data_IF_072516826307
#
_entry.id   IF_072516826307
#
_cell.length_a   1.000
_cell.length_b   1.000
_cell.length_c   1.000
_cell.angle_alpha   90.00
_cell.angle_beta   90.00
_cell.angle_gamma   90.00
#
_symmetry.space_group_name_H-M   'P 1'
#
loop_
_entity.id
_entity.type
_entity.pdbx_description
1 polymer ?
#
# COMPACT_ATOMS: atom_id res chain seq x y z
N UNK A 1 1.21 13.05 -12.19
CA UNK A 1 1.39 11.74 -11.70
C UNK A 1 0.55 11.04 -12.20
N UNK A 2 0.31 10.12 -13.08
CA UNK A 2 -0.73 9.46 -13.25
C UNK A 2 -1.06 8.23 -11.80
N UNK A 3 -2.25 8.11 -11.53
CA UNK A 3 -2.96 7.49 -10.84
C UNK A 3 -4.04 6.28 -10.82
N UNK A 4 -3.70 5.12 -10.48
CA UNK A 4 -4.39 3.49 -11.00
C UNK A 4 -5.33 3.56 -10.06
N UNK A 5 -6.80 3.38 -10.41
CA UNK A 5 -7.65 2.54 -9.69
C UNK A 5 -7.94 1.55 -9.86
N UNK A 6 -8.18 0.25 -8.59
CA UNK A 6 -8.91 -0.99 -9.15
C UNK A 6 -10.23 -0.82 -8.79
N UNK A 7 -10.82 -1.28 -9.75
CA UNK A 7 -12.35 -0.51 -9.45
C UNK A 7 -13.25 -1.08 -7.82
N UNK A 8 -12.09 -2.23 -7.75
CA UNK A 8 -12.90 -2.94 -6.07
C UNK A 8 -12.23 -2.49 -5.23
N UNK A 9 -11.08 -1.47 -5.10
CA UNK A 9 -10.89 -0.78 -3.88
C UNK A 9 -11.26 0.75 -4.06
N UNK A 10 -12.20 1.37 -3.94
CA UNK A 10 -12.68 2.39 -3.93
C UNK A 10 -12.16 3.79 -3.00
N UNK A 11 -11.02 3.20 -2.57
CA UNK A 11 -10.51 4.14 -0.92
C UNK A 11 -9.30 3.77 -1.20
N UNK A 12 -8.51 3.28 -2.16
CA UNK A 12 -7.03 3.11 -2.70
C UNK A 12 -6.79 3.49 -4.13
N UNK A 13 -5.69 4.87 -4.55
CA UNK A 13 -5.04 4.57 -5.23
C UNK A 13 -3.57 4.22 -5.11
N UNK A 14 -3.18 3.74 -6.32
CA UNK A 14 -1.53 3.76 -6.06
C UNK A 14 -1.09 4.77 -7.59
N UNK A 15 0.08 5.39 -7.19
CA UNK A 15 0.96 6.35 -8.16
C UNK A 15 1.57 5.14 -9.19
N UNK A 16 1.49 5.36 -10.26
CA UNK A 16 1.96 4.39 -11.29
C UNK A 16 3.33 4.10 -10.58
N UNK A 17 4.32 4.38 -10.27
CA UNK A 17 5.62 3.80 -9.81
C UNK A 17 5.31 2.63 -8.83
N UNK A 18 4.41 2.78 -7.96
CA UNK A 18 3.74 1.63 -7.24
C UNK A 18 2.97 -0.03 -8.22
N UNK A 19 2.02 0.70 -9.05
CA UNK A 19 1.21 0.12 -9.66
C UNK A 19 2.75 -0.52 -10.86
N UNK A 20 3.63 -0.27 -11.44
CA UNK A 20 4.49 -0.46 -12.25
C UNK A 20 5.74 -1.58 -11.00
N UNK A 21 5.67 -1.63 -10.16
CA UNK A 21 5.81 -2.39 -8.79
C UNK A 21 5.42 -4.11 -8.58
N UNK A 22 4.12 -3.77 -8.53
CA UNK A 22 2.94 -4.85 -8.98
C UNK A 22 3.18 -5.46 -10.07
N UNK A 23 3.10 -5.37 -11.22
CA UNK A 23 2.99 -5.62 -12.27
C UNK A 23 4.22 -6.24 -12.99
N UNK A 24 5.52 -5.58 -12.65
CA UNK A 24 6.64 -5.62 -13.54
C UNK A 24 7.57 -6.58 -12.35
N UNK A 25 8.86 -7.09 -12.35
CA UNK A 25 9.61 -8.21 -11.65
C UNK A 25 10.44 -7.47 -10.43
N UNK A 26 10.11 -6.34 -10.02
CA UNK A 26 10.81 -5.67 -8.79
C UNK A 26 10.30 -6.15 -7.73
N UNK A 27 9.16 -6.68 -7.51
CA UNK A 27 8.64 -7.27 -6.21
C UNK A 27 8.86 -9.18 -6.65
N UNK A 28 9.37 -9.65 -5.67
CA UNK A 28 9.38 -11.42 -6.00
C UNK A 28 7.46 -11.88 -5.53
N UNK A 29 7.40 -13.04 -5.97
CA UNK A 29 5.93 -13.31 -5.66
C UNK A 29 5.56 -13.43 -4.33
N UNK A 30 6.16 -13.98 -3.53
CA UNK A 30 5.67 -13.47 -2.33
C UNK A 30 5.48 -11.83 -1.56
N UNK A 31 6.02 -11.27 -1.86
CA UNK A 31 6.22 -9.73 -1.97
C UNK A 31 5.13 -9.59 -2.28
N UNK A 32 5.14 -9.73 -3.96
CA UNK A 32 3.64 -9.20 -4.35
C UNK A 32 2.24 -9.37 -3.75
N UNK A 33 2.56 -10.83 -3.59
CA UNK A 33 1.08 -11.50 -2.77
C UNK A 33 0.74 -10.93 -1.39
N UNK A 34 2.20 -10.62 -0.34
CA UNK A 34 1.59 -9.47 0.48
C UNK A 34 1.08 -8.36 0.37
N UNK A 35 2.04 -7.52 -0.63
CA UNK A 35 1.60 -6.43 -0.87
C UNK A 35 -0.35 -6.39 -0.97
N UNK A 36 -0.04 -7.00 -2.20
CA UNK A 36 -1.95 -7.02 -2.59
C UNK A 36 -3.01 -7.12 -1.41
N UNK A 37 -2.60 -8.45 -0.73
CA UNK A 37 -3.27 -8.35 0.64
C UNK A 37 -3.00 -7.37 1.67
N UNK A 38 -2.55 -6.64 2.05
CA UNK A 38 -2.27 -5.48 2.68
C UNK A 38 -2.77 -4.13 1.91
N UNK A 39 -3.11 -4.27 0.49
CA UNK A 39 -3.52 -2.75 -0.01
C UNK A 39 -5.49 -3.69 0.17
N UNK A 40 -5.85 -4.54 0.09
CA UNK A 40 -7.05 -5.06 0.35
C UNK A 40 -7.43 -4.48 1.47
N UNK A 41 -6.43 -4.68 2.12
CA UNK A 41 -6.76 -4.75 3.79
C UNK A 41 -7.19 -3.12 4.50
N UNK A 42 -6.32 -2.49 3.59
CA UNK A 42 -6.15 -0.94 3.95
C UNK A 42 -7.10 -0.33 3.04
N UNK A 43 -7.60 -0.61 2.05
CA UNK A 43 -8.76 -0.07 1.34
C UNK A 43 -10.55 -0.51 2.26
N UNK A 44 -10.28 -1.62 3.02
CA UNK A 44 -11.48 -2.28 3.59
C UNK A 44 -11.25 -1.94 5.63
N UNK A 45 -10.53 -1.60 5.99
CA UNK A 45 -10.48 -1.82 7.65
C UNK A 45 -9.06 -0.55 7.55
N UNK A 46 -8.85 0.26 6.73
CA UNK A 46 -8.04 1.45 6.94
C UNK A 46 -6.33 0.84 7.87
N UNK A 47 -6.40 2.25 8.55
CA UNK A 47 -4.79 1.91 9.43
C UNK A 47 -5.26 0.95 10.42
N UNK A 48 -6.08 0.09 10.48
CA UNK A 48 -6.25 -0.66 11.62
C UNK A 48 -5.30 -1.75 11.91
N UNK A 49 -4.90 -1.42 12.83
CA UNK A 49 -3.33 -2.65 13.03
C UNK A 49 -4.05 -3.91 13.23
N UNK A 50 -5.07 -4.49 13.83
CA UNK A 50 -5.92 -5.95 14.46
C UNK A 50 -5.93 -6.49 13.00
N UNK A 51 -6.08 -5.73 11.75
CA UNK A 51 -6.00 -6.46 10.43
C UNK A 51 -4.73 -6.22 9.64
N UNK A 52 -3.79 -5.74 9.51
CA UNK A 52 -2.84 -5.12 9.00
C UNK A 52 -1.33 -5.89 9.37
N UNK A 53 -1.38 -6.06 11.14
CA UNK A 53 -0.57 -6.49 11.76
C UNK A 53 0.71 -6.13 10.90
N UNK A 54 1.55 -6.88 11.05
CA UNK A 54 3.09 -6.56 10.83
C UNK A 54 3.35 -5.91 8.94
N UNK A 55 1.99 -6.06 8.86
CA UNK A 55 1.78 -5.33 7.04
C UNK A 55 1.88 -3.93 7.33
N UNK A 56 1.73 -3.20 8.53
CA UNK A 56 1.62 -1.69 8.62
C UNK A 56 2.39 -1.20 9.82
N UNK A 57 3.12 -0.41 9.46
CA UNK A 57 4.05 0.98 10.47
C UNK A 57 4.07 2.16 10.45
N UNK A 58 3.87 2.80 11.72
CA UNK A 58 4.10 3.39 11.99
C UNK A 58 5.41 4.48 11.82
N UNK A 59 5.39 5.47 10.92
CA UNK A 59 7.34 5.99 11.20
C UNK A 59 6.96 7.51 11.57
N UNK A 60 7.53 8.23 11.94
CA UNK A 60 7.48 9.97 11.91
C UNK A 60 7.22 10.28 10.92
N UNK A 61 7.26 10.25 9.97
CA UNK A 61 6.65 10.53 8.35
C UNK A 61 5.19 10.22 7.78
N UNK A 62 4.69 9.21 8.45
CA UNK A 62 3.53 8.47 8.08
C UNK A 62 3.19 7.24 8.56
N UNK A 63 2.22 6.96 7.44
CA UNK A 63 2.26 5.20 7.69
C UNK A 63 2.70 4.36 6.38
N UNK A 64 3.47 3.72 6.37
CA UNK A 64 3.74 2.46 5.63
C UNK A 64 3.19 1.16 5.56
N UNK A 65 3.06 0.44 4.27
CA UNK A 65 2.82 -0.78 4.13
C UNK A 65 4.06 -1.07 3.96
N UNK A 66 4.11 -2.84 4.78
CA UNK A 66 5.52 -3.59 4.60
C UNK A 66 4.87 -5.00 3.78
N UNK A 67 5.80 -4.75 2.41
CA UNK A 67 5.63 -6.44 1.89
C UNK A 67 7.17 -6.94 2.23
N UNK A 68 6.65 -8.20 2.97
CA UNK A 68 7.61 -9.30 2.78
C UNK A 68 7.95 -10.16 2.12
N UNK A 69 8.89 -10.44 1.03
CA UNK A 69 9.48 -11.75 0.21
C UNK A 69 10.65 -12.21 1.14
N UNK A 70 11.96 -12.10 -0.27
CA UNK A 70 12.89 -12.59 0.04
C UNK A 70 13.79 -11.22 0.91
N UNK A 71 13.19 -9.82 0.44
CA UNK A 71 13.27 -8.54 0.77
C UNK A 71 12.42 -7.38 1.68
N UNK A 72 12.35 -6.89 2.93
CA UNK A 72 11.25 -6.36 2.92
C UNK A 72 11.49 -4.97 1.96
N UNK A 73 9.91 -4.64 1.77
CA UNK A 73 9.79 -3.39 0.72
C UNK A 73 9.13 -2.63 1.36
N UNK A 74 9.28 -1.18 1.70
CA UNK A 74 8.46 0.20 2.08
C UNK A 74 7.10 0.64 1.28
N UNK A 75 6.06 0.67 1.84
CA UNK A 75 5.27 1.65 0.60
C UNK A 75 4.90 2.74 1.63
N UNK A 76 5.37 3.82 1.36
CA UNK A 76 4.75 5.23 2.10
C UNK A 76 3.15 5.45 1.51
N UNK A 77 2.18 5.68 2.34
CA UNK A 77 0.75 6.16 2.86
C UNK A 77 0.59 7.64 2.81
N UNK A 78 0.12 8.00 1.52
CA UNK A 78 -0.64 8.95 1.84
C UNK A 78 -2.21 9.02 2.21
N UNK A 79 -2.88 9.98 3.52
CA UNK A 79 -4.00 9.63 3.82
C UNK A 79 -4.80 10.87 3.17
N UNK A 80 -5.75 11.84 2.59
CA UNK A 80 -6.67 11.99 2.74
C UNK A 80 -8.03 11.88 2.83
N UNK A 81 -8.79 13.02 3.12
CA UNK A 81 -10.41 12.88 3.70
C UNK A 81 -11.36 13.45 2.66
N UNK A 82 -12.46 12.57 2.03
CA UNK A 82 -13.07 13.46 1.54
C UNK A 82 -14.87 13.06 2.37
N UNK A 83 -15.21 14.09 2.83
CA UNK A 83 -16.61 14.22 3.56
C UNK A 83 -16.03 13.28 4.96
N UNK A 84 -15.29 13.00 5.16
CA UNK A 84 -14.92 12.24 6.92
C UNK A 84 -14.40 10.62 6.43
N UNK A 85 -14.54 10.37 4.62
CA UNK A 85 -13.85 9.14 4.77
C UNK A 85 -12.63 8.97 4.09
N UNK A 86 -11.74 8.14 4.74
CA UNK A 86 -10.32 7.81 4.40
C UNK A 86 -9.55 7.75 3.22
N UNK A 87 -8.78 8.13 2.30
CA UNK A 87 -8.60 7.61 0.89
C UNK A 87 -6.93 7.90 1.10
N UNK A 88 -6.64 6.51 0.79
CA UNK A 88 -5.00 6.28 0.97
C UNK A 88 -4.58 6.26 -0.34
N UNK A 89 -3.43 6.46 -0.37
CA UNK A 89 -2.66 6.38 -1.98
C UNK A 89 -1.29 5.88 -1.20
N UNK A 90 -1.08 4.61 -2.34
CA UNK A 90 0.62 4.25 -2.04
C UNK A 90 1.06 5.32 -3.18
N UNK A 91 1.98 6.20 -2.52
CA UNK A 91 2.97 7.22 -3.62
C UNK A 91 4.22 6.45 -3.91
N UNK A 92 4.80 5.75 -3.53
CA UNK A 92 6.31 5.18 -3.61
C UNK A 92 6.82 3.48 -3.32
N UNK A 93 8.07 3.36 -3.81
CA UNK A 93 8.43 2.41 -3.00
C UNK A 93 10.38 2.48 -2.34
N UNK A 94 10.42 1.63 -1.09
CA UNK A 94 12.00 1.64 -1.32
C UNK A 94 12.29 0.36 -0.92
N UNK A 95 13.52 -0.15 -0.65
CA UNK A 95 13.75 -1.88 0.14
C UNK A 95 14.45 -1.05 1.19
N UNK A 96 13.51 -2.23 2.41
CA UNK A 96 15.06 -1.56 3.62
C UNK A 96 15.73 -2.95 4.00
#
# INVERSE_FOLDING_TARGET
MAKHFFRQLPNLALSEEVMQTIIGDVLCHKAKSNLLKAIMWLDTFGTDKEFLGNSLVKTSEGWELVAKGESEWRFPISVTYEESTPNFELISYYKK
#
